data_IF_853374671911
#
_entry.id   IF_853374671911
#
_cell.length_a   1.000
_cell.length_b   1.000
_cell.length_c   1.000
_cell.angle_alpha   90.00
_cell.angle_beta   90.00
_cell.angle_gamma   90.00
#
_symmetry.space_group_name_H-M   'P 1'
#
loop_
_entity.id
_entity.type
_entity.pdbx_description
1 polymer ?
#
# COMPACT_ATOMS: atom_id res chain seq x y z
N UNK A 1 31.92 -34.89 24.79
CA UNK A 1 30.13 -35.25 25.08
C UNK A 1 29.62 -33.74 24.40
N UNK A 2 29.53 -33.76 23.43
CA UNK A 2 29.24 -32.34 22.51
C UNK A 2 27.55 -32.05 22.55
N UNK A 3 27.37 -30.67 23.07
CA UNK A 3 25.74 -30.33 22.79
C UNK A 3 25.65 -29.47 22.11
N UNK A 4 25.02 -29.40 20.93
CA UNK A 4 24.94 -28.08 19.71
C UNK A 4 23.73 -27.61 19.84
N UNK A 5 24.04 -26.36 20.21
CA UNK A 5 23.07 -25.66 20.36
C UNK A 5 22.61 -25.27 18.80
N UNK A 6 21.60 -26.13 18.22
CA UNK A 6 20.86 -25.23 16.89
C UNK A 6 20.15 -24.37 16.94
N UNK A 7 20.33 -23.05 16.61
CA UNK A 7 19.60 -21.73 16.43
C UNK A 7 18.25 -22.42 15.26
N UNK A 8 17.26 -21.67 15.38
CA UNK A 8 16.10 -22.03 14.85
C UNK A 8 15.80 -21.04 13.71
N UNK A 9 15.93 -21.31 12.48
CA UNK A 9 15.77 -19.84 11.92
C UNK A 9 14.39 -20.18 11.71
N UNK A 10 13.28 -19.14 12.16
CA UNK A 10 11.98 -18.85 11.72
C UNK A 10 12.11 -18.01 10.11
N UNK A 11 11.41 -18.81 9.83
CA UNK A 11 10.82 -18.39 8.07
C UNK A 11 9.62 -17.74 8.20
N UNK A 12 9.44 -16.17 8.36
CA UNK A 12 8.04 -15.52 8.50
C UNK A 12 7.43 -16.29 6.88
N UNK A 13 6.76 -17.10 7.16
CA UNK A 13 5.58 -16.87 5.88
C UNK A 13 4.54 -15.99 5.79
N UNK A 14 4.72 -14.66 5.38
CA UNK A 14 3.74 -14.01 4.88
C UNK A 14 3.42 -14.68 3.33
N UNK A 15 2.00 -15.44 4.06
CA UNK A 15 1.10 -15.85 2.77
C UNK A 15 0.11 -14.47 2.39
N UNK A 16 0.65 -13.29 1.40
CA UNK A 16 -0.10 -12.89 0.90
C UNK A 16 -1.16 -13.90 -0.03
N UNK A 17 -2.60 -13.66 0.21
CA UNK A 17 -3.68 -13.79 0.02
C UNK A 17 -3.63 -14.39 -1.90
N UNK A 18 -2.72 -13.55 -2.74
CA UNK A 18 -2.68 -13.56 -4.21
C UNK A 18 -2.84 -15.14 -4.61
N UNK A 19 -1.59 -16.03 -3.82
CA UNK A 19 -1.54 -17.03 -4.42
C UNK A 19 -2.49 -17.77 -4.82
N UNK A 20 -4.04 -17.83 -4.37
CA UNK A 20 -5.27 -18.24 -5.02
C UNK A 20 -5.69 -18.15 -6.11
N UNK A 21 -5.39 -17.01 -6.65
CA UNK A 21 -6.08 -16.81 -8.13
C UNK A 21 -4.65 -16.30 -9.03
N UNK A 22 -3.86 -16.08 -8.45
CA UNK A 22 -2.58 -16.41 -9.29
C UNK A 22 -1.61 -17.64 -9.33
N UNK A 23 -1.99 -18.87 -9.66
CA UNK A 23 -1.51 -19.87 -9.56
C UNK A 23 -0.79 -19.56 -11.58
N UNK A 24 0.73 -19.15 -11.04
CA UNK A 24 1.23 -18.92 -11.99
C UNK A 24 1.13 -19.90 -13.13
N UNK A 25 0.51 -19.38 -14.23
CA UNK A 25 1.09 -20.06 -15.55
C UNK A 25 2.18 -19.26 -15.97
N UNK A 26 3.47 -19.80 -15.32
CA UNK A 26 4.42 -19.91 -16.21
C UNK A 26 4.36 -21.30 -17.41
N UNK A 27 4.00 -20.46 -18.24
CA UNK A 27 4.75 -21.29 -19.90
C UNK A 27 5.94 -20.68 -19.53
N UNK A 28 7.11 -21.10 -19.10
CA UNK A 28 8.01 -21.43 -18.91
C UNK A 28 8.35 -21.80 -20.92
N UNK A 29 9.26 -21.05 -21.50
CA UNK A 29 9.59 -21.41 -22.60
C UNK A 29 10.18 -22.36 -22.22
N UNK A 30 10.60 -23.68 -22.77
CA UNK A 30 11.61 -24.71 -22.81
C UNK A 30 13.06 -24.36 -22.17
N UNK A 31 13.44 -25.00 -21.22
CA UNK A 31 14.90 -24.29 -20.74
C UNK A 31 15.87 -24.59 -21.92
N UNK A 32 16.31 -23.56 -22.04
CA UNK A 32 17.62 -23.24 -23.25
C UNK A 32 18.78 -24.36 -22.25
N UNK A 33 19.55 -24.45 -22.60
CA UNK A 33 20.24 -25.63 -21.70
C UNK A 33 20.84 -24.25 -21.10
N UNK A 34 20.61 -24.41 -19.44
CA UNK A 34 21.38 -24.12 -17.97
C UNK A 34 23.07 -23.61 -18.31
N UNK A 35 23.39 -22.29 -18.71
CA UNK A 35 24.43 -21.82 -17.99
C UNK A 35 24.40 -21.73 -16.56
N UNK A 36 25.10 -22.62 -15.85
CA UNK A 36 26.09 -22.67 -14.56
C UNK A 36 25.46 -22.28 -13.63
N UNK A 37 24.34 -22.67 -12.69
CA UNK A 37 23.78 -21.25 -12.01
C UNK A 37 24.55 -21.46 -11.01
N UNK A 38 24.93 -20.01 -10.82
CA UNK A 38 25.87 -19.52 -9.64
C UNK A 38 25.44 -19.83 -8.41
N UNK A 39 26.14 -20.33 -7.04
CA UNK A 39 25.90 -20.23 -5.55
C UNK A 39 25.16 -19.16 -5.46
N UNK A 40 24.00 -18.64 -4.67
CA UNK A 40 23.70 -17.76 -4.45
C UNK A 40 24.35 -17.41 -3.13
N UNK A 41 24.94 -15.71 -3.22
CA UNK A 41 25.84 -15.05 -2.53
C UNK A 41 24.77 -13.85 -1.35
N UNK A 42 24.64 -13.97 -0.06
CA UNK A 42 24.60 -12.87 0.57
C UNK A 42 25.59 -11.61 0.68
N UNK A 43 25.16 -10.23 0.39
CA UNK A 43 26.05 -8.92 0.11
C UNK A 43 25.06 -9.02 1.39
N UNK A 44 26.15 -8.47 2.57
CA UNK A 44 25.92 -7.57 3.43
C UNK A 44 26.27 -6.22 3.50
N UNK A 45 25.23 -5.07 3.40
CA UNK A 45 26.08 -3.97 3.26
C UNK A 45 25.93 -3.08 4.52
N UNK A 46 26.94 -2.55 5.02
CA UNK A 46 27.28 -2.27 6.72
C UNK A 46 27.04 -0.92 6.64
N UNK A 47 26.21 -0.30 5.96
CA UNK A 47 25.89 1.64 5.79
C UNK A 47 25.10 1.51 6.84
N UNK A 48 25.31 3.29 7.33
CA UNK A 48 24.53 3.85 8.74
C UNK A 48 22.92 3.23 8.00
N UNK A 49 22.24 2.93 8.91
CA UNK A 49 20.25 2.99 8.55
C UNK A 49 19.98 4.12 9.72
N UNK A 50 19.42 4.89 9.27
CA UNK A 50 18.43 5.76 10.28
C UNK A 50 17.13 5.87 10.08
N UNK A 51 16.64 6.82 10.86
CA UNK A 51 14.94 6.58 11.47
C UNK A 51 14.65 7.36 10.44
N UNK A 52 13.75 7.41 9.56
CA UNK A 52 12.99 8.28 8.57
C UNK A 52 12.63 9.95 9.97
N UNK A 53 13.03 10.93 9.26
CA UNK A 53 12.63 12.09 10.01
C UNK A 53 10.99 11.94 9.61
N UNK A 54 10.59 12.70 10.60
CA UNK A 54 8.95 13.46 10.22
C UNK A 54 7.83 12.33 10.83
N UNK A 55 6.43 12.57 10.47
CA UNK A 55 5.88 11.77 11.15
C UNK A 55 4.23 11.71 10.06
N UNK A 56 3.36 10.79 10.47
CA UNK A 56 2.60 10.41 9.90
C UNK A 56 1.60 12.12 10.25
N UNK A 57 0.97 12.21 9.60
CA UNK A 57 -0.16 13.44 9.50
C UNK A 57 -1.41 12.58 10.47
N UNK A 58 -2.54 13.73 10.97
CA UNK A 58 -3.65 13.33 11.13
C UNK A 58 -5.13 13.07 10.76
N UNK A 59 -4.58 13.39 9.38
CA UNK A 59 -5.43 13.05 8.33
C UNK A 59 -6.54 11.44 8.40
N UNK A 60 -7.41 11.42 8.63
CA UNK A 60 -8.04 9.53 9.17
C UNK A 60 -7.76 9.00 7.71
N UNK A 61 -7.78 7.78 7.37
CA UNK A 61 -7.77 6.86 6.36
C UNK A 61 -9.19 5.37 6.54
N UNK A 62 -10.01 5.46 5.72
CA UNK A 62 -10.58 4.46 5.84
C UNK A 62 -9.99 3.44 5.06
N UNK A 63 -10.16 2.60 5.62
CA UNK A 63 -9.22 1.16 5.62
C UNK A 63 -9.66 -0.21 5.67
N UNK A 64 -10.55 -0.88 4.35
CA UNK A 64 -11.39 -1.84 3.94
C UNK A 64 -10.37 -2.58 3.11
N UNK A 65 -9.74 -3.85 4.36
CA UNK A 65 -9.34 -5.45 3.13
C UNK A 65 -9.32 -6.41 4.32
N UNK A 66 -10.23 -6.26 5.10
CA UNK A 66 -10.73 -7.52 5.41
C UNK A 66 -12.13 -7.95 5.77
N UNK A 67 -12.63 -9.25 4.94
CA UNK A 67 -11.86 -10.11 4.57
C UNK A 67 -11.28 -9.94 2.73
N UNK A 68 -10.27 -9.61 2.90
CA UNK A 68 -9.72 -9.62 1.43
C UNK A 68 -10.53 -10.71 0.23
N UNK A 69 -10.52 -11.51 0.60
CA UNK A 69 -11.36 -12.82 -0.09
C UNK A 69 -13.13 -12.73 0.28
N UNK A 70 -13.52 -12.34 -0.41
CA UNK A 70 -14.97 -12.22 0.60
C UNK A 70 -15.97 -13.52 -0.71
N UNK A 71 -16.37 -14.91 0.59
CA UNK A 71 -17.36 -15.38 0.17
C UNK A 71 -18.54 -15.44 0.60
N UNK A 72 -18.66 -14.39 1.49
CA UNK A 72 -19.97 -14.12 2.02
C UNK A 72 -20.47 -12.97 2.07
N UNK A 73 -21.40 -12.11 1.50
CA UNK A 73 -22.32 -10.69 1.65
C UNK A 73 -21.83 -10.53 2.96
N UNK A 74 -22.13 -8.97 2.88
CA UNK A 74 -21.70 -8.19 4.42
C UNK A 74 -21.09 -6.98 4.48
N UNK A 75 -21.17 -6.65 5.84
CA UNK A 75 -20.51 -5.39 5.92
C UNK A 75 -19.25 -5.65 5.93
N UNK A 76 -18.15 -5.26 5.52
CA UNK A 76 -16.66 -5.23 5.08
C UNK A 76 -15.90 -4.02 6.22
N UNK A 77 -16.77 -2.82 5.86
CA UNK A 77 -16.38 -1.78 7.41
C UNK A 77 -17.06 -1.03 7.27
N UNK A 78 -17.80 -0.57 8.56
CA UNK A 78 -18.73 0.35 8.78
C UNK A 78 -18.40 1.11 9.99
N UNK A 79 -18.58 2.29 9.79
CA UNK A 79 -18.33 3.79 10.55
C UNK A 79 -19.58 4.20 10.88
N UNK A 80 -20.83 3.89 10.68
CA UNK A 80 -21.98 4.03 11.33
C UNK A 80 -22.16 4.39 12.65
N UNK A 81 -23.17 5.04 13.31
CA UNK A 81 -23.71 4.48 14.58
C UNK A 81 -23.75 3.00 14.82
N UNK A 82 -23.90 2.27 15.40
CA UNK A 82 -24.55 0.95 15.96
C UNK A 82 -26.02 1.13 16.63
N UNK A 83 -26.52 2.26 16.69
CA UNK A 83 -27.97 2.33 17.12
C UNK A 83 -28.91 1.85 16.01
N UNK A 84 -29.67 1.36 16.74
CA UNK A 84 -31.00 0.91 15.50
C UNK A 84 -30.57 -0.52 14.51
N UNK A 85 -29.29 -0.78 14.76
CA UNK A 85 -28.59 -1.70 13.93
C UNK A 85 -28.84 -3.06 14.14
N UNK A 86 -29.46 -4.10 13.52
CA UNK A 86 -29.98 -5.40 14.12
C UNK A 86 -28.37 -6.13 14.28
N UNK A 87 -26.98 -6.03 14.24
CA UNK A 87 -25.49 -6.83 14.33
C UNK A 87 -25.03 -5.57 14.47
N UNK A 88 -25.05 -4.62 15.90
CA UNK A 88 -24.32 -3.48 16.56
C UNK A 88 -22.74 -3.70 16.20
N UNK A 89 -22.65 -4.62 16.36
CA UNK A 89 -20.69 -5.13 16.66
C UNK A 89 -19.97 -4.82 14.80
N UNK A 90 -20.84 -4.65 14.01
CA UNK A 90 -20.56 -4.60 12.86
C UNK A 90 -20.37 -3.06 12.60
N UNK A 91 -20.21 -2.34 13.32
CA UNK A 91 -21.00 -0.54 13.11
C UNK A 91 -19.69 -0.51 14.16
N UNK A 92 -18.34 0.65 13.75
CA UNK A 92 -17.63 1.18 14.40
C UNK A 92 -17.74 2.64 15.12
N UNK A 93 -18.77 3.31 14.84
CA UNK A 93 -19.20 4.54 15.35
C UNK A 93 -17.87 5.44 15.27
N UNK A 94 -17.46 6.10 13.74
CA UNK A 94 -16.43 7.11 13.81
C UNK A 94 -17.20 8.12 13.10
N UNK A 95 -17.47 9.20 12.78
CA UNK A 95 -17.74 10.20 11.63
C UNK A 95 -16.16 10.75 11.11
N UNK A 96 -16.38 10.88 9.79
CA UNK A 96 -15.19 11.79 8.79
C UNK A 96 -15.94 13.15 8.65
N UNK A 97 -15.24 14.07 8.95
CA UNK A 97 -15.39 15.31 9.10
C UNK A 97 -13.70 15.73 8.44
N UNK A 98 -13.90 17.28 7.33
CA UNK A 98 -12.79 17.43 6.48
C UNK A 98 -11.81 16.74 5.63
N UNK A 99 -10.71 16.89 5.61
CA UNK A 99 -10.13 15.49 4.89
C UNK A 99 -10.07 14.22 4.89
N UNK A 100 -10.20 12.86 4.32
CA UNK A 100 -9.53 11.76 5.12
C UNK A 100 -9.30 10.87 3.77
N UNK A 101 -9.12 10.02 3.25
CA UNK A 101 -8.47 9.45 2.57
C UNK A 101 -9.30 7.74 2.63
N UNK A 102 -9.84 7.38 1.66
CA UNK A 102 -10.84 5.83 1.71
C UNK A 102 -9.84 4.78 0.45
N UNK A 103 -9.21 3.59 0.96
CA UNK A 103 -8.77 2.42 0.14
C UNK A 103 -9.80 1.11 0.87
N UNK A 104 -9.88 0.55 -0.08
CA UNK A 104 -10.53 -0.45 -0.51
C UNK A 104 -9.98 -1.88 -1.14
N UNK A 105 -10.14 -3.10 -0.84
CA UNK A 105 -9.06 -3.87 -1.50
C UNK A 105 -10.04 -5.28 -1.09
N UNK A 106 -10.96 -5.74 -2.43
CA UNK A 106 -11.51 -6.89 -2.31
C UNK A 106 -11.47 -7.53 -3.39
N UNK A 107 -11.57 -9.61 -3.36
CA UNK A 107 -11.56 -10.34 -4.65
C UNK A 107 -13.02 -11.33 -4.14
N UNK A 108 -12.95 -11.60 -5.35
CA UNK A 108 -13.77 -12.93 -4.84
C UNK A 108 -12.93 -13.89 -5.74
N UNK A 109 -12.75 -15.28 -5.48
CA UNK A 109 -12.98 -16.44 -6.34
C UNK A 109 -13.69 -17.67 -5.94
N UNK A 110 -14.50 -18.32 -7.49
CA UNK A 110 -15.26 -18.88 -7.79
C UNK A 110 -16.35 -18.92 -6.73
N UNK A 111 -17.25 -17.44 -7.07
CA UNK A 111 -18.09 -17.31 -6.31
C UNK A 111 -19.78 -18.39 -6.85
N UNK A 112 -20.29 -18.32 -6.11
CA UNK A 112 -21.64 -19.32 -6.57
C UNK A 112 -22.37 -19.15 -7.78
N UNK A 113 -22.41 -19.78 -8.96
CA UNK A 113 -23.11 -20.10 -9.84
C UNK A 113 -22.42 -18.74 -11.09
N UNK A 114 -21.11 -18.08 -10.66
CA UNK A 114 -20.34 -16.87 -11.34
C UNK A 114 -20.87 -15.74 -11.34
N UNK A 115 -21.61 -15.35 -10.05
CA UNK A 115 -22.41 -14.39 -9.96
C UNK A 115 -21.56 -12.95 -9.44
N UNK A 116 -21.72 -11.95 -10.10
CA UNK A 116 -20.66 -10.99 -10.02
C UNK A 116 -20.68 -9.95 -8.56
N UNK A 117 -19.63 -10.30 -7.79
CA UNK A 117 -19.75 -9.67 -6.38
C UNK A 117 -19.94 -8.14 -7.14
N UNK A 118 -20.76 -7.05 -6.08
CA UNK A 118 -20.75 -5.47 -5.83
C UNK A 118 -19.69 -5.42 -5.42
N UNK A 119 -18.50 -4.28 -5.04
CA UNK A 119 -18.52 -3.68 -4.03
C UNK A 119 -18.82 -2.09 -3.75
N UNK A 120 -19.92 -1.68 -3.01
CA UNK A 120 -20.57 -0.56 -2.35
C UNK A 120 -19.89 0.12 -1.48
N UNK A 121 -19.80 1.75 -1.83
CA UNK A 121 -19.49 2.89 -1.19
C UNK A 121 -20.55 3.80 -0.38
N UNK A 122 -20.85 3.28 0.76
CA UNK A 122 -22.21 4.24 0.87
C UNK A 122 -21.70 5.41 1.78
N UNK A 123 -21.87 6.78 1.82
CA UNK A 123 -22.17 8.08 2.80
C UNK A 123 -23.03 8.18 3.06
N UNK A 124 -23.13 8.86 4.56
CA UNK A 124 -24.72 9.35 5.21
C UNK A 124 -24.18 10.18 6.03
N UNK A 125 -25.00 11.17 5.67
CA UNK A 125 -25.20 12.34 6.54
C UNK A 125 -26.12 12.92 7.27
N UNK A 126 -25.46 13.10 8.25
CA UNK A 126 -26.11 12.91 10.28
C UNK A 126 -27.01 14.09 10.26
N UNK A 127 -26.60 15.03 9.36
CA UNK A 127 -26.49 16.22 9.85
C UNK A 127 -28.14 16.95 9.45
N UNK A 128 -29.04 18.15 9.57
CA UNK A 128 -29.98 18.49 9.59
C UNK A 128 -29.90 19.62 8.09
N UNK A 129 -28.61 19.80 7.68
CA UNK A 129 -28.34 20.35 6.19
C UNK A 129 -27.90 19.54 5.21
N UNK A 130 -27.62 19.88 3.99
CA UNK A 130 -26.84 18.65 2.77
C UNK A 130 -25.93 18.84 2.99
N UNK A 131 -24.93 17.86 3.25
CA UNK A 131 -23.58 17.17 3.21
C UNK A 131 -22.82 17.74 1.76
N UNK A 132 -21.62 18.68 1.51
CA UNK A 132 -20.83 18.32 0.03
C UNK A 132 -19.85 17.43 0.18
N UNK A 133 -19.19 16.05 -0.45
CA UNK A 133 -18.00 15.33 -0.26
C UNK A 133 -17.53 15.60 -1.75
N UNK A 134 -16.28 16.37 -1.40
CA UNK A 134 -15.48 16.83 -2.46
C UNK A 134 -14.41 15.66 -2.79
N UNK A 135 -14.57 15.02 -4.26
CA UNK A 135 -13.54 13.78 -4.58
C UNK A 135 -12.30 14.84 -5.30
N UNK A 136 -11.21 14.65 -5.36
CA UNK A 136 -10.56 15.38 -5.37
C UNK A 136 -9.89 14.66 -6.22
N UNK A 137 -9.54 13.43 -5.70
CA UNK A 137 -8.79 12.03 -6.73
C UNK A 137 -9.64 11.12 -6.25
N UNK A 138 -9.61 10.02 -7.45
CA UNK A 138 -10.25 8.52 -7.16
C UNK A 138 -9.75 7.80 -8.21
N UNK A 139 -9.59 6.78 -7.75
CA UNK A 139 -9.20 5.37 -8.98
C UNK A 139 -10.08 4.26 -8.56
N UNK A 140 -11.10 3.54 -9.27
CA UNK A 140 -11.06 2.22 -8.83
C UNK A 140 -10.32 1.24 -10.55
N UNK A 141 -10.13 0.15 -9.94
CA UNK A 141 -9.61 -0.78 -11.08
C UNK A 141 -9.61 -2.19 -10.92
N UNK A 142 -10.70 -2.79 -11.37
CA UNK A 142 -10.32 -4.30 -11.49
C UNK A 142 -9.17 -5.17 -11.98
N UNK A 143 -8.73 -6.41 -11.51
CA UNK A 143 -7.39 -7.05 -11.51
C UNK A 143 -7.49 -7.52 -12.99
N UNK A 144 -8.75 -7.82 -13.42
CA UNK A 144 -8.96 -8.27 -14.58
C UNK A 144 -9.99 -7.50 -15.32
N UNK A 145 -10.20 -7.10 -16.78
CA UNK A 145 -9.32 -6.56 -17.74
C UNK A 145 -8.35 -5.49 -17.21
N UNK A 146 -8.50 -4.64 -16.83
CA UNK A 146 -8.00 -3.38 -16.42
C UNK A 146 -6.51 -3.27 -15.82
N UNK A 147 -5.90 -4.16 -14.65
CA UNK A 147 -5.07 -4.13 -14.48
C UNK A 147 -4.39 -5.17 -13.76
N UNK A 148 -3.83 -6.41 -14.23
CA UNK A 148 -3.77 -7.74 -14.18
C UNK A 148 -1.75 -7.59 -13.75
N UNK A 149 -1.92 -8.60 -13.16
CA UNK A 149 -0.47 -8.93 -12.65
C UNK A 149 0.19 -9.53 -13.59
N UNK A 150 1.36 -8.84 -13.89
CA UNK A 150 2.26 -9.11 -15.02
C UNK A 150 3.62 -8.61 -14.28
N UNK A 151 4.48 -9.49 -14.57
CA UNK A 151 6.03 -9.15 -14.29
C UNK A 151 6.72 -7.76 -15.17
N UNK A 152 7.31 -6.99 -14.31
CA UNK A 152 8.01 -6.35 -14.77
C UNK A 152 9.17 -6.35 -14.50
N UNK A 153 9.86 -5.08 -15.64
CA UNK A 153 11.32 -4.42 -15.40
C UNK A 153 11.42 -4.63 -14.04
N UNK A 154 12.91 -4.65 -13.21
CA UNK A 154 13.04 -3.86 -11.72
C UNK A 154 12.71 -2.49 -12.11
N UNK A 155 12.93 -1.29 -12.92
CA UNK A 155 12.68 -0.41 -12.90
C UNK A 155 12.43 0.36 -14.97
N UNK A 156 11.14 0.77 -14.91
CA UNK A 156 10.73 1.43 -16.24
C UNK A 156 10.28 2.41 -16.40
N UNK A 157 9.96 3.19 -16.90
CA UNK A 157 9.91 4.92 -17.42
C UNK A 157 8.30 4.90 -17.03
N UNK A 158 7.49 5.23 -16.67
CA UNK A 158 6.29 5.49 -16.35
C UNK A 158 5.62 6.89 -16.47
N UNK A 159 6.02 7.80 -17.20
CA UNK A 159 5.46 9.04 -18.03
C UNK A 159 3.77 9.22 -17.95
N UNK A 160 3.48 8.54 -18.74
CA UNK A 160 1.96 8.39 -18.90
C UNK A 160 1.05 7.75 -17.71
N UNK A 161 1.69 6.64 -16.98
CA UNK A 161 1.12 5.83 -15.89
C UNK A 161 0.47 4.80 -16.38
N UNK A 162 0.88 3.93 -17.13
CA UNK A 162 0.70 2.97 -18.14
C UNK A 162 1.31 1.53 -17.81
N UNK A 163 2.64 1.70 -17.17
CA UNK A 163 3.31 0.35 -16.56
C UNK A 163 2.65 0.35 -15.21
N UNK A 164 1.93 -0.69 -14.76
CA UNK A 164 1.13 -1.22 -14.00
C UNK A 164 1.29 -2.76 -13.17
N UNK A 165 0.97 -3.17 -11.96
CA UNK A 165 1.49 -4.91 -11.79
C UNK A 165 0.22 -5.02 -10.42
N UNK A 166 -1.09 -5.03 -11.14
CA UNK A 166 -1.75 -4.91 -10.57
C UNK A 166 -3.02 -4.16 -9.92
N UNK A 167 -4.20 -4.31 -9.51
CA UNK A 167 -5.44 -3.10 -9.39
C UNK A 167 -4.68 -1.77 -8.66
N UNK A 168 -4.66 -2.31 -7.49
CA UNK A 168 -3.89 -1.50 -6.27
C UNK A 168 -2.83 -0.36 -6.47
N UNK A 169 -1.81 -1.05 -7.35
CA UNK A 169 -0.89 -0.37 -8.19
C UNK A 169 -0.75 0.89 -8.79
N UNK A 170 -2.18 0.34 -9.57
CA UNK A 170 -2.79 1.18 -10.76
C UNK A 170 -3.65 2.29 -10.32
N UNK A 171 -4.33 2.04 -9.33
CA UNK A 171 -5.00 3.06 -8.71
C UNK A 171 -4.43 3.96 -8.06
N UNK A 172 -3.37 3.81 -6.93
CA UNK A 172 -2.92 4.56 -6.38
C UNK A 172 -1.82 5.35 -7.56
N UNK A 173 -1.48 4.94 -8.41
CA UNK A 173 -0.37 5.45 -9.24
C UNK A 173 -1.18 6.73 -10.27
N UNK A 174 -2.26 6.36 -9.98
CA UNK A 174 -3.60 7.70 -10.34
C UNK A 174 -3.38 8.43 -9.95
N UNK A 175 -4.34 8.67 -8.38
CA UNK A 175 -4.46 8.88 -7.72
C UNK A 175 -2.64 9.89 -6.96
N UNK A 176 -1.50 9.61 -7.27
CA UNK A 176 -0.42 10.36 -6.98
C UNK A 176 -0.34 11.09 -8.35
N UNK A 177 -0.81 10.70 -9.10
CA UNK A 177 -0.89 11.84 -10.67
C UNK A 177 -1.75 12.58 -10.66
N UNK A 178 -2.20 12.82 -9.07
CA UNK A 178 -3.67 13.63 -9.20
C UNK A 178 -5.19 13.66 -9.61
N UNK A 179 -5.20 12.21 -10.44
CA UNK A 179 -6.29 12.02 -11.41
C UNK A 179 -7.28 11.53 -10.46
N UNK A 180 -8.83 11.68 -10.96
CA UNK A 180 -10.32 11.62 -10.68
C UNK A 180 -10.53 10.78 -11.80
N UNK A 181 -10.92 9.51 -12.12
CA UNK A 181 -11.87 8.51 -12.89
C UNK A 181 -13.12 9.04 -13.08
N UNK A 182 -13.38 9.25 -14.57
CA UNK A 182 -14.98 10.22 -14.92
C UNK A 182 -16.09 9.29 -14.17
N UNK A 183 -16.00 7.96 -13.74
CA UNK A 183 -16.97 7.07 -13.06
C UNK A 183 -17.48 7.83 -11.93
N UNK A 184 -16.24 8.39 -11.33
CA UNK A 184 -16.42 9.48 -10.17
C UNK A 184 -16.82 10.93 -10.26
N UNK A 185 -17.68 11.76 -9.19
CA UNK A 185 -17.90 12.57 -9.67
C UNK A 185 -17.18 13.59 -8.75
N UNK A 186 -16.98 14.87 -9.17
CA UNK A 186 -16.02 15.86 -8.21
C UNK A 186 -16.28 16.16 -7.07
N UNK A 187 -17.89 16.33 -6.92
CA UNK A 187 -18.71 16.37 -5.56
C UNK A 187 -19.84 15.55 -5.64
N UNK A 188 -20.12 15.13 -4.37
CA UNK A 188 -21.75 14.40 -3.67
C UNK A 188 -21.97 15.33 -2.81
N UNK A 189 -23.46 15.04 -3.32
CA UNK A 189 -24.40 16.13 -2.08
C UNK A 189 -25.24 15.00 -1.64
N UNK A 190 -25.02 15.13 -0.42
CA UNK A 190 -25.80 13.84 0.68
C UNK A 190 -26.65 14.84 1.01
N UNK A 191 -28.53 14.79 1.03
CA UNK A 191 -29.53 15.27 1.60
C UNK A 191 -29.22 15.09 3.25
N UNK A 192 -29.84 16.09 4.29
CA UNK A 192 -30.33 15.82 5.54
C UNK A 192 -30.58 14.38 5.95
N UNK A 193 -30.38 13.68 6.31
CA UNK A 193 -30.26 12.56 7.17
C UNK A 193 -30.69 11.27 5.90
N UNK A 194 -30.00 11.28 5.45
CA UNK A 194 -30.05 10.60 3.76
C UNK A 194 -28.54 9.78 3.40
N UNK A 195 -28.75 8.39 2.58
CA UNK A 195 -27.16 8.29 2.15
C UNK A 195 -27.08 8.54 0.71
N UNK A 196 -26.14 8.45 0.12
CA UNK A 196 -25.58 8.16 -1.27
C UNK A 196 -24.62 7.06 -1.26
N UNK A 197 -24.63 6.35 -2.62
CA UNK A 197 -23.06 6.03 -3.35
C UNK A 197 -22.19 6.61 -3.65
N UNK A 198 -21.45 6.27 -2.84
CA UNK A 198 -19.30 6.73 -3.69
C UNK A 198 -19.36 6.23 -4.85
N UNK A 199 -19.60 4.94 -4.55
CA UNK A 199 -19.04 3.84 -5.35
C UNK A 199 -20.21 2.34 -5.26
N UNK A 200 -20.86 2.34 -6.70
CA UNK A 200 -21.61 0.87 -6.29
C UNK A 200 -20.69 -0.30 -7.82
N UNK A 201 -19.52 -0.64 -7.70
CA UNK A 201 -19.17 -1.37 -8.26
C UNK A 201 -19.16 -2.86 -8.77
N UNK A 202 -19.13 -3.77 -10.01
CA UNK A 202 -18.71 -4.57 -10.35
C UNK A 202 -17.34 -5.41 -10.12
N UNK A 203 -17.30 -6.65 -9.72
CA UNK A 203 -16.28 -7.36 -9.87
C UNK A 203 -16.63 -8.89 -10.65
N UNK A 204 -16.77 -8.85 -11.72
CA UNK A 204 -17.50 -10.17 -12.84
C UNK A 204 -15.90 -11.09 -12.49
N UNK A 205 -16.49 -12.12 -12.44
CA UNK A 205 -16.05 -13.33 -13.18
C UNK A 205 -15.97 -14.05 -14.19
N UNK A 206 -17.40 -13.90 -14.71
CA UNK A 206 -17.54 -14.31 -16.22
C UNK A 206 -16.83 -14.13 -17.25
N UNK A 207 -16.30 -15.14 -18.31
CA UNK A 207 -15.45 -15.13 -19.10
C UNK A 207 -14.15 -14.97 -19.04
N UNK A 208 -14.18 -14.51 -17.40
CA UNK A 208 -12.74 -14.93 -17.16
C UNK A 208 -11.82 -16.29 -17.70
N UNK A 209 -10.72 -16.79 -17.54
CA UNK A 209 -9.69 -17.73 -17.83
C UNK A 209 -9.53 -18.49 -16.33
N UNK A 210 -9.46 -17.67 -15.09
CA UNK A 210 -9.62 -17.90 -14.04
C UNK A 210 -10.64 -17.59 -13.18
N UNK A 211 -11.67 -18.22 -12.54
CA UNK A 211 -12.74 -17.45 -11.80
C UNK A 211 -12.95 -17.08 -10.81
N UNK A 212 -11.73 -15.62 -10.81
CA UNK A 212 -11.47 -14.83 -9.88
C UNK A 212 -10.74 -13.71 -10.30
N UNK A 213 -11.04 -12.58 -9.52
CA UNK A 213 -11.53 -11.13 -10.03
C UNK A 213 -11.05 -10.12 -8.43
N UNK A 214 -10.61 -9.07 -8.42
CA UNK A 214 -10.27 -8.70 -7.66
C UNK A 214 -10.45 -6.84 -7.96
N UNK A 215 -11.34 -6.27 -7.08
CA UNK A 215 -11.31 -4.24 -7.16
C UNK A 215 -10.11 -3.66 -5.92
N UNK A 216 -9.97 -2.75 -6.86
CA UNK A 216 -9.05 -1.72 -6.04
C UNK A 216 -9.48 -0.72 -6.00
N UNK A 217 -9.77 0.24 -4.56
CA UNK A 217 -10.04 1.26 -4.87
C UNK A 217 -9.56 2.62 -3.79
N UNK A 218 -8.66 3.66 -4.41
CA UNK A 218 -8.49 4.71 -3.64
C UNK A 218 -9.04 6.21 -4.21
N UNK A 219 -9.51 6.76 -2.53
CA UNK A 219 -9.62 8.03 -2.77
C UNK A 219 -9.02 8.95 -2.05
N UNK A 220 -8.90 10.15 -2.47
CA UNK A 220 -9.23 11.66 -1.44
C UNK A 220 -9.85 12.17 -1.19
N UNK A 221 -10.56 12.36 -0.44
CA UNK A 221 -11.92 13.11 0.29
C UNK A 221 -11.72 14.52 0.91
N UNK A 222 -13.42 15.08 0.90
CA UNK A 222 -13.05 16.29 1.94
C UNK A 222 -14.63 16.65 2.20
N UNK A 223 -14.95 16.22 3.18
CA UNK A 223 -16.40 16.89 3.60
C UNK A 223 -16.66 17.92 4.75
N UNK A 224 -17.54 18.63 3.85
CA UNK A 224 -18.21 19.99 4.47
C UNK A 224 -18.47 19.82 5.89
N UNK A 225 -19.15 18.58 6.01
CA UNK A 225 -19.24 18.37 7.37
C UNK A 225 -19.37 17.00 8.06
N UNK A 226 -19.96 16.32 8.85
CA UNK A 226 -19.56 14.82 9.39
C UNK A 226 -20.25 14.09 8.25
N UNK A 227 -19.61 13.05 7.86
CA UNK A 227 -20.11 11.95 7.44
C UNK A 227 -19.92 10.52 7.68
N UNK A 228 -20.77 9.42 7.97
CA UNK A 228 -20.62 8.08 8.42
C UNK A 228 -20.01 6.94 7.00
N UNK A 229 -19.49 6.66 7.03
CA UNK A 229 -19.14 5.65 5.55
C UNK A 229 -19.13 4.40 6.04
N UNK A 230 -19.58 3.45 5.05
CA UNK A 230 -19.38 1.68 4.96
C UNK A 230 -19.17 1.36 3.54
N UNK A 231 -18.14 0.66 3.87
CA UNK A 231 -17.94 -0.48 2.22
C UNK A 231 -18.98 -1.92 2.73
N UNK A 232 -19.36 -2.25 1.61
CA UNK A 232 -20.48 -3.60 1.64
C UNK A 232 -20.11 -4.27 0.29
N UNK A 233 -19.88 -5.53 0.53
CA UNK A 233 -20.26 -6.70 -0.31
C UNK A 233 -21.42 -6.93 -0.41
N UNK A 234 -21.65 -7.55 -1.84
CA UNK A 234 -23.05 -8.35 -1.82
C UNK A 234 -22.97 -8.62 -3.58
N UNK A 235 -23.83 -10.12 -3.65
CA UNK A 235 -23.69 -10.37 -5.19
C UNK A 235 -24.65 -9.82 -6.04
N UNK A 236 -24.35 -10.21 -7.05
CA UNK A 236 -25.35 -9.03 -8.58
C UNK A 236 -27.06 -9.29 -7.74
N UNK A 237 -27.88 -8.67 -7.84
CA UNK A 237 -29.53 -8.61 -7.66
C UNK A 237 -29.72 -9.11 -9.14
N UNK A 238 -31.10 -9.64 -8.97
CA UNK A 238 -31.45 -10.08 -10.10
C UNK A 238 -33.34 -9.21 -10.64
N UNK A 239 -33.02 -8.92 -11.86
CA UNK A 239 -33.79 -8.53 -12.74
C UNK A 239 -35.21 -9.49 -13.03
N UNK A 240 -36.53 -9.16 -12.95
CA UNK A 240 -37.32 -10.40 -13.44
C UNK A 240 -37.47 -11.42 -14.42
N UNK A 241 -36.64 -10.86 -15.91
CA UNK A 241 -35.98 -11.54 -16.71
C UNK A 241 -34.87 -13.04 -15.85
N UNK A 242 -34.19 -12.68 -14.67
CA UNK A 242 -33.47 -13.75 -14.14
C UNK A 242 -31.55 -13.09 -14.54
N UNK A 243 -31.84 -11.82 -15.24
CA UNK A 243 -30.23 -11.53 -15.66
C UNK A 243 -29.79 -10.49 -14.69
N UNK A 244 -28.26 -10.32 -14.38
CA UNK A 244 -27.75 -9.67 -13.35
C UNK A 244 -28.07 -8.20 -13.17
N UNK A 245 -27.72 -7.60 -12.26
CA UNK A 245 -27.80 -6.13 -12.17
C UNK A 245 -27.35 -5.43 -10.82
N UNK A 246 -26.97 -4.70 -11.03
CA UNK A 246 -26.08 -4.14 -10.07
C UNK A 246 -27.25 -3.64 -8.66
N UNK A 247 -26.60 -3.68 -7.57
CA UNK A 247 -27.98 -3.63 -5.88
C UNK A 247 -27.75 -2.23 -5.91
N UNK A 248 -29.61 -2.09 -5.56
CA UNK A 248 -29.95 -0.62 -5.54
C UNK A 248 -29.40 0.19 -4.03
N UNK A 249 -29.37 1.27 -3.77
CA UNK A 249 -29.35 2.02 -2.58
C UNK A 249 -29.98 1.78 -1.59
N UNK A 250 -31.33 1.07 -2.24
CA UNK A 250 -32.49 1.17 -0.61
C UNK A 250 -31.79 -0.57 -0.17
N UNK A 251 -31.30 -1.46 -1.52
CA UNK A 251 -30.81 -2.59 -0.96
C UNK A 251 -29.81 -2.65 -0.29
N UNK A 252 -28.64 -1.68 -0.48
CA UNK A 252 -27.14 -1.73 0.43
C UNK A 252 -27.42 -0.80 1.81
N UNK A 253 -28.68 -0.15 1.41
CA UNK A 253 -29.57 0.71 3.24
C UNK A 253 -29.78 -0.61 3.66
N UNK A 254 -30.44 -1.71 3.58
CA UNK A 254 -31.07 -3.16 4.28
C UNK A 254 -29.95 -3.77 4.65
N UNK A 255 -28.69 -3.90 3.58
CA UNK A 255 -27.66 -4.67 4.11
C UNK A 255 -26.93 -4.11 5.37
N UNK A 256 -26.45 -2.65 5.27
CA UNK A 256 -26.17 -2.20 6.19
C UNK A 256 -26.94 -2.24 7.20
N UNK A 257 -27.95 -2.16 7.28
CA UNK A 257 -29.17 -2.17 8.61
C UNK A 257 -29.19 -3.16 9.26
N UNK A 258 -29.47 -4.48 8.34
CA UNK A 258 -30.00 -5.69 8.89
C UNK A 258 -28.46 -6.92 8.79
N UNK A 259 -27.54 -6.54 8.08
CA UNK A 259 -26.38 -7.81 7.57
C UNK A 259 -25.41 -7.48 8.93
N UNK A 260 -24.57 -8.89 8.91
CA UNK A 260 -23.16 -9.22 9.73
C UNK A 260 -22.69 -8.46 8.87
N UNK A 261 -21.25 -9.09 9.42
CA UNK A 261 -20.12 -8.68 8.68
C UNK A 261 -20.00 -9.69 7.81
N UNK A 262 -18.90 -9.09 6.38
CA UNK A 262 -18.75 -10.01 5.15
C UNK A 262 -17.67 -11.28 5.60
N UNK A 263 -17.57 -12.28 4.72
CA UNK A 263 -17.24 -13.65 5.69
C UNK A 263 -15.86 -14.35 4.41
N UNK A 264 -15.25 -15.07 4.72
CA UNK A 264 -14.59 -15.45 5.86
C UNK A 264 -14.02 -14.77 6.93
N UNK A 265 -13.86 -14.22 8.07
CA UNK A 265 -13.46 -13.59 8.86
C UNK A 265 -11.59 -14.19 8.89
N UNK A 266 -10.92 -13.36 9.24
CA UNK A 266 -9.09 -13.79 9.14
C UNK A 266 -8.68 -14.19 10.35
N UNK A 267 -7.46 -14.44 10.94
CA UNK A 267 -6.56 -14.64 11.46
C UNK A 267 -6.83 -13.81 12.97
N UNK A 268 -6.82 -14.31 14.10
CA UNK A 268 -7.10 -13.20 15.10
C UNK A 268 -5.58 -12.19 15.29
N UNK A 269 -5.32 -10.84 14.93
CA UNK A 269 -3.33 -10.54 15.15
C UNK A 269 -3.26 -10.66 16.30
N UNK A 270 -1.87 -10.71 16.88
CA UNK A 270 -0.95 -10.80 17.93
C UNK A 270 -1.51 -9.54 18.10
N UNK A 271 -1.74 -9.07 19.36
CA UNK A 271 -1.75 -8.37 20.39
C UNK A 271 -0.41 -6.91 20.47
N UNK A 272 -0.53 -6.00 20.55
CA UNK A 272 0.97 -5.12 20.89
C UNK A 272 1.51 -5.97 22.13
N UNK A 273 1.19 -5.54 23.14
CA UNK A 273 1.73 -5.93 24.29
C UNK A 273 2.25 -7.80 24.46
N UNK A 274 1.54 -8.07 23.94
CA UNK A 274 2.11 -9.98 23.66
C UNK A 274 3.71 -9.88 23.28
N UNK A 275 4.38 -10.58 24.09
CA UNK A 275 5.71 -10.92 24.43
C UNK A 275 6.08 -12.93 23.95
N UNK A 276 6.15 -12.66 22.20
CA UNK A 276 6.92 -14.14 22.22
C UNK A 276 5.54 -14.61 21.55
N UNK A 277 5.94 -15.92 21.01
CA UNK A 277 4.78 -16.57 20.22
C UNK A 277 5.07 -16.36 18.21
N UNK A 278 4.53 -16.67 17.41
CA UNK A 278 4.23 -16.38 16.30
C UNK A 278 3.50 -15.03 16.43
N UNK A 279 4.19 -13.78 16.07
CA UNK A 279 3.25 -12.89 15.60
C UNK A 279 2.42 -12.95 14.10
N UNK A 280 1.57 -12.37 14.17
CA UNK A 280 0.42 -12.37 13.36
C UNK A 280 -0.23 -10.99 12.89
N UNK A 281 0.23 -10.21 11.91
CA UNK A 281 -0.25 -9.14 11.67
C UNK A 281 -1.50 -8.32 11.60
N UNK A 282 -2.14 -9.14 11.04
CA UNK A 282 -3.96 -9.31 10.50
C UNK A 282 -3.78 -8.25 9.36
N UNK A 283 -5.15 -8.58 8.39
CA UNK A 283 -5.60 -8.01 7.59
C UNK A 283 -5.95 -6.14 8.94
N UNK A 284 -6.64 -5.29 7.67
CA UNK A 284 -6.79 -4.01 8.09
C UNK A 284 -8.20 -3.74 7.29
N UNK A 285 -9.37 -3.98 8.68
CA UNK A 285 -10.60 -3.01 8.34
C UNK A 285 -10.31 -2.19 9.48
N UNK A 286 -10.52 -0.85 9.59
CA UNK A 286 -10.31 -0.14 10.71
C UNK A 286 -10.61 1.46 9.74
N UNK A 287 -10.25 2.62 11.21
CA UNK A 287 -9.70 3.54 10.41
C UNK A 287 -8.46 3.86 11.13
N UNK A 288 -7.66 3.95 10.32
CA UNK A 288 -6.09 4.41 10.75
C UNK A 288 -6.20 5.76 10.83
N UNK A 289 -5.11 6.61 11.85
CA UNK A 289 -4.71 7.64 12.43
C UNK A 289 -3.24 8.18 11.23
N UNK A 290 -3.17 9.09 10.10
CA UNK A 290 -2.22 9.15 9.36
C UNK A 290 -2.75 8.87 7.90
N UNK A 291 -2.64 9.65 6.34
CA UNK A 291 -2.83 8.98 5.55
C UNK A 291 -1.17 9.49 4.78
N UNK A 292 -0.26 10.74 5.10
CA UNK A 292 0.87 11.38 4.56
C UNK A 292 1.95 11.21 5.74
N UNK A 293 3.09 11.05 5.27
CA UNK A 293 4.68 10.85 5.86
C UNK A 293 5.31 12.24 5.04
N UNK A 294 5.39 13.13 5.63
CA UNK A 294 6.18 14.57 5.08
C UNK A 294 7.56 14.29 6.00
N UNK A 295 8.62 14.27 5.43
CA UNK A 295 10.53 14.43 5.64
C UNK A 295 11.02 15.18 5.10
N UNK A 296 12.18 16.38 5.69
CA UNK A 296 13.27 16.51 4.86
C UNK A 296 14.43 15.52 5.86
N UNK A 297 15.37 14.70 4.86
CA UNK A 297 16.04 14.04 5.21
C UNK A 297 17.48 14.54 5.50
N UNK A 298 17.69 15.13 6.77
CA UNK A 298 18.99 16.12 6.82
C UNK A 298 19.78 15.36 7.79
N UNK A 299 20.96 15.68 8.31
CA UNK A 299 21.83 15.97 9.65
C UNK A 299 21.27 16.37 11.01
N UNK A 300 21.63 15.78 11.90
CA UNK A 300 20.79 16.08 13.19
C UNK A 300 21.54 17.64 13.46
N UNK A 301 20.26 18.65 13.37
CA UNK A 301 20.78 20.16 13.70
C UNK A 301 20.77 20.85 12.39
N UNK A 302 20.85 20.59 11.58
CA UNK A 302 21.08 20.59 9.71
C UNK A 302 19.94 21.12 8.63
N UNK A 303 20.20 21.42 7.95
CA UNK A 303 19.12 21.70 6.62
C UNK A 303 19.36 21.12 5.35
N UNK A 304 20.62 20.30 5.45
CA UNK A 304 21.13 19.52 4.55
C UNK A 304 21.51 18.29 5.16
N UNK A 305 21.32 17.37 4.34
CA UNK A 305 22.52 15.49 4.39
C UNK A 305 23.28 16.42 3.35
N UNK A 306 24.63 15.46 4.44
CA UNK A 306 25.95 15.65 4.02
C UNK A 306 25.91 14.79 3.10
N UNK A 307 26.58 14.51 1.87
CA UNK A 307 26.56 13.02 1.32
C UNK A 307 28.13 12.39 2.34
N UNK A 308 27.72 10.80 2.10
CA UNK A 308 28.23 10.39 2.53
C UNK A 308 29.70 10.04 1.65
N UNK A 309 30.78 10.00 3.07
CA UNK A 309 32.17 9.76 2.33
C UNK A 309 32.34 8.82 1.07
N UNK A 310 33.17 8.60 0.20
CA UNK A 310 33.25 7.90 -0.58
C UNK A 310 33.66 6.36 -0.84
N UNK A 311 32.47 5.34 -1.52
CA UNK A 311 32.39 3.89 -1.38
C UNK A 311 31.39 3.67 0.48
N UNK A 312 30.73 4.80 1.03
CA UNK A 312 30.41 4.65 1.57
C UNK A 312 28.34 5.13 1.45
N UNK A 313 27.55 4.41 2.24
CA UNK A 313 26.38 4.80 2.34
C UNK A 313 25.21 5.39 3.46
N UNK A 314 24.05 6.06 3.53
CA UNK A 314 22.91 6.25 4.61
C UNK A 314 21.82 5.76 3.95
N UNK A 315 21.55 4.84 4.71
CA UNK A 315 19.86 4.42 4.52
C UNK A 315 18.63 4.74 5.31
N UNK A 316 17.93 5.08 4.83
CA UNK A 316 16.13 5.33 6.08
C UNK A 316 15.42 4.10 5.61
N UNK A 317 15.01 4.01 6.88
CA UNK A 317 14.31 2.78 6.40
C UNK A 317 12.69 3.49 6.42
N UNK A 318 11.66 2.89 5.69
CA UNK A 318 10.41 3.20 5.02
C UNK A 318 9.63 1.71 5.74
N UNK A 319 8.39 2.65 6.11
CA UNK A 319 7.30 1.92 6.77
C UNK A 319 7.58 0.73 7.08
N UNK A 320 8.72 1.56 8.74
CA UNK A 320 9.06 0.18 9.12
C UNK A 320 7.69 0.20 10.45
N UNK A 321 7.73 -1.62 10.84
CA UNK A 321 6.82 -2.15 11.68
C UNK A 321 7.46 -3.21 12.52
N UNK A 322 6.47 -3.34 13.72
CA UNK A 322 7.21 -4.48 14.53
C UNK A 322 7.61 -5.70 13.88
N UNK A 323 8.82 -6.23 14.22
CA UNK A 323 9.63 -7.61 13.20
C UNK A 323 10.13 -6.87 12.03
N UNK A 324 9.89 -5.46 11.78
CA UNK A 324 11.27 -4.89 10.63
C UNK A 324 11.42 -3.93 10.90
N UNK A 325 12.08 -3.54 11.96
CA UNK A 325 12.58 -1.89 11.98
C UNK A 325 14.21 -1.59 11.63
N UNK A 326 14.77 -2.94 10.43
CA UNK A 326 16.24 -2.79 10.89
C UNK A 326 16.81 -2.10 11.69
N UNK A 327 17.15 -2.59 13.07
CA UNK A 327 17.84 -1.53 14.35
C UNK A 327 17.55 -0.20 14.06
N UNK A 328 16.49 0.60 13.48
CA UNK A 328 16.49 1.77 13.76
C UNK A 328 15.43 2.50 15.04
N UNK A 329 14.84 1.19 15.73
CA UNK A 329 14.06 1.23 16.46
C UNK A 329 12.34 2.00 16.43
N UNK A 330 12.65 2.20 15.14
CA UNK A 330 11.27 3.41 14.68
C UNK A 330 10.39 2.77 14.28
N UNK A 331 9.48 2.90 14.54
CA UNK A 331 7.41 2.18 14.43
C UNK A 331 6.84 3.30 13.52
N UNK A 332 6.68 2.99 11.73
CA UNK A 332 6.18 3.52 11.30
C UNK A 332 4.42 3.12 10.89
N UNK A 333 3.80 2.13 11.74
CA UNK A 333 2.67 1.50 11.21
C UNK A 333 1.59 2.27 11.69
N UNK A 334 0.54 2.94 10.85
CA UNK A 334 0.03 3.79 11.69
C UNK A 334 -1.48 2.98 12.68
N UNK A 335 -1.50 4.22 13.56
CA UNK A 335 -2.32 3.21 14.79
C UNK A 335 -3.56 3.29 13.65
N UNK A 336 -4.84 2.51 14.30
CA UNK A 336 -6.27 2.24 14.09
C UNK A 336 -6.85 2.74 15.71
N UNK A 337 -7.42 3.88 15.05
CA UNK A 337 -8.25 4.25 16.09
C UNK A 337 -9.56 3.62 16.65
N UNK A 338 -10.20 3.23 15.76
CA UNK A 338 -11.19 2.15 15.99
C UNK A 338 -11.17 1.40 14.55
N UNK A 339 -11.11 -0.22 15.27
CA UNK A 339 -11.01 -1.48 14.23
C UNK A 339 -12.14 -2.48 14.90
N UNK A 340 -12.56 -3.77 13.90
CA UNK A 340 -12.72 -4.43 14.42
C UNK A 340 -11.80 -5.46 15.38
N UNK A 341 -12.03 -6.00 16.20
CA UNK A 341 -11.28 -6.77 17.23
C UNK A 341 -10.34 -8.00 16.19
N UNK A 342 -11.24 -9.03 15.38
CA UNK A 342 -10.17 -10.03 14.78
C UNK A 342 -9.32 -8.99 13.50
N UNK A 343 -9.15 -7.56 13.39
CA UNK A 343 -7.80 -7.32 12.20
C UNK A 343 -7.25 -6.32 13.14
N UNK A 344 -5.85 -5.93 12.33
CA UNK A 344 -4.72 -5.86 12.67
C UNK A 344 -4.70 -4.54 13.71
N UNK A 345 -3.94 -3.90 14.83
CA UNK A 345 -3.74 -2.83 15.75
C UNK A 345 -3.42 -1.99 14.95
N UNK A 346 -2.50 -2.17 13.76
CA UNK A 346 -1.73 -0.90 13.35
C UNK A 346 -1.72 -1.57 11.27
N UNK A 347 -1.42 0.25 11.04
CA UNK A 347 -1.38 -0.03 9.25
C UNK A 347 -0.19 -0.81 9.35
N UNK A 348 0.09 -2.10 9.39
CA UNK A 348 1.53 -2.73 9.40
C UNK A 348 2.33 -2.62 8.18
N UNK A 349 1.59 -2.47 6.98
CA UNK A 349 2.18 -1.67 5.30
C UNK A 349 1.93 -0.66 5.10
N UNK A 350 1.01 0.29 5.68
CA UNK A 350 0.87 1.67 5.54
C UNK A 350 0.36 1.91 3.85
N UNK A 351 -0.54 0.98 3.32
CA UNK A 351 -1.22 0.83 2.01
C UNK A 351 -1.79 2.59 1.77
N UNK A 352 -1.31 2.76 0.88
CA UNK A 352 -1.84 4.04 0.38
C UNK A 352 -1.33 5.13 1.13
N UNK A 353 -0.22 5.11 2.12
CA UNK A 353 -0.02 6.76 2.86
C UNK A 353 1.16 7.14 1.58
N UNK A 354 0.80 8.62 1.73
CA UNK A 354 1.64 9.16 1.02
C UNK A 354 2.99 9.19 1.45
N UNK A 355 4.47 9.04 0.99
CA UNK A 355 5.75 9.80 1.45
C UNK A 355 6.19 10.50 0.61
N UNK A 356 6.31 11.59 1.16
CA UNK A 356 6.76 12.74 0.46
C UNK A 356 8.18 13.23 1.28
N UNK A 357 9.02 13.19 0.58
CA UNK A 357 10.43 12.88 0.77
C UNK A 357 11.88 14.05 0.34
N UNK A 358 12.18 14.79 0.88
CA UNK A 358 13.10 16.00 0.36
C UNK A 358 14.03 15.14 0.86
N UNK A 359 15.59 15.30 -0.37
CA UNK A 359 16.94 15.11 -0.02
C UNK A 359 17.71 16.26 -0.14
N UNK A 360 17.70 17.30 0.76
CA UNK A 360 18.91 18.48 0.26
C UNK A 360 20.29 17.94 0.61
N UNK A 361 20.71 17.38 -0.64
CA UNK A 361 21.88 17.12 -0.79
C UNK A 361 23.10 18.00 -0.57
N UNK A 362 24.27 18.30 0.06
CA UNK A 362 25.50 18.84 0.15
C UNK A 362 26.41 17.83 0.26
N UNK A 363 27.47 18.66 -0.99
CA UNK A 363 28.76 17.91 -1.02
C UNK A 363 29.81 18.94 0.27
N UNK A 364 29.88 18.69 0.71
CA UNK A 364 31.05 19.22 1.67
C UNK A 364 32.60 18.80 1.56
N UNK A 365 32.79 17.99 0.52
CA UNK A 365 34.51 17.32 0.00
C UNK A 365 35.04 19.09 -0.95
N UNK A 366 36.11 18.59 -0.99
CA UNK A 366 36.98 19.74 -1.95
C UNK A 366 36.85 19.42 -3.34
N UNK A 367 36.26 18.24 -3.51
CA UNK A 367 36.51 17.34 -5.09
C UNK A 367 34.76 17.55 -5.58
N UNK A 368 34.19 17.11 -6.49
CA UNK A 368 33.37 16.37 -7.42
C UNK A 368 32.73 15.04 -6.84
N UNK A 369 31.77 15.02 -6.64
CA UNK A 369 31.60 13.61 -5.99
C UNK A 369 30.12 13.27 -6.84
N UNK A 370 30.19 11.77 -7.22
CA UNK A 370 28.79 11.07 -7.90
C UNK A 370 28.50 10.25 -6.54
N UNK A 371 26.97 10.91 -6.51
CA UNK A 371 26.03 10.61 -5.90
C UNK A 371 25.18 9.85 -5.92
N UNK A 372 24.44 8.94 -5.60
CA UNK A 372 23.48 7.99 -6.22
C UNK A 372 22.23 7.83 -5.32
N UNK A 373 20.97 8.04 -5.78
CA UNK A 373 19.66 7.87 -4.35
C UNK A 373 18.87 6.42 -5.12
N UNK A 374 18.87 5.36 -4.15
CA UNK A 374 17.82 4.10 -4.56
C UNK A 374 16.76 3.78 -3.76
N UNK A 375 15.64 3.79 -4.04
CA UNK A 375 14.66 2.76 -3.24
C UNK A 375 14.90 1.04 -3.26
N UNK A 376 15.32 0.83 -1.74
CA UNK A 376 15.72 -0.56 -1.87
C UNK A 376 14.90 -1.44 -1.29
N UNK A 377 14.62 -2.79 -1.29
CA UNK A 377 14.08 -3.38 -0.69
C UNK A 377 14.51 -4.96 0.00
N UNK A 378 15.80 -4.53 1.21
CA UNK A 378 16.49 -5.80 1.69
C UNK A 378 15.72 -6.63 2.25
N UNK A 379 16.26 -7.79 2.82
CA UNK A 379 15.91 -8.69 3.36
C UNK A 379 15.31 -7.70 4.99
N UNK A 380 13.94 -8.66 5.28
CA UNK A 380 13.16 -7.88 6.21
C UNK A 380 13.80 -8.19 8.18
N UNK A 381 13.87 -7.30 8.59
CA UNK A 381 14.32 -8.16 10.20
C UNK A 381 14.11 -7.09 11.15
N UNK A 382 14.09 -7.00 12.21
CA UNK A 382 14.11 -6.57 13.33
C UNK A 382 14.51 -5.78 13.87
N UNK A 383 16.24 -5.95 13.68
CA UNK A 383 17.69 -5.82 14.15
C UNK A 383 18.54 -6.06 13.10
N UNK A 384 19.58 -5.68 12.88
CA UNK A 384 20.17 -5.88 11.95
C UNK A 384 21.14 -7.19 12.35
N UNK A 385 21.01 -8.51 11.95
CA UNK A 385 21.44 -9.41 12.76
C UNK A 385 22.89 -9.82 12.26
N UNK A 386 23.72 -8.89 11.32
CA UNK A 386 24.73 -8.85 10.30
C UNK A 386 25.41 -7.69 10.43
N UNK A 387 25.06 -7.33 11.10
CA UNK A 387 25.26 -5.39 11.57
C UNK A 387 25.00 -4.39 10.22
N UNK A 388 24.31 -4.90 9.25
CA UNK A 388 24.17 -4.41 7.88
C UNK A 388 22.96 -4.67 6.89
N UNK A 389 22.67 -4.22 5.99
CA UNK A 389 21.25 -4.67 5.78
C UNK A 389 21.39 -5.66 4.62
N UNK A 390 20.66 -6.87 4.26
CA UNK A 390 21.03 -7.73 4.08
C UNK A 390 20.39 -7.85 2.59
N UNK A 391 21.03 -8.39 1.23
CA UNK A 391 20.62 -8.95 -0.04
C UNK A 391 21.13 -9.51 -0.63
N UNK A 392 20.87 -10.26 -1.56
CA UNK A 392 21.13 -11.56 -2.46
C UNK A 392 21.42 -11.61 -4.07
N UNK A 393 22.57 -12.36 -4.66
CA UNK A 393 22.59 -12.51 -5.54
C UNK A 393 22.97 -14.06 -5.74
N UNK A 394 21.42 -14.48 -6.90
CA UNK A 394 20.68 -13.91 -7.53
C UNK A 394 19.87 -13.90 -6.58
N UNK A 395 18.58 -12.79 -6.74
CA UNK A 395 17.60 -12.20 -5.74
C UNK A 395 16.79 -13.41 -5.24
N UNK A 396 16.03 -13.40 -4.43
CA UNK A 396 14.63 -14.17 -3.99
C UNK A 396 13.77 -13.84 -5.54
N UNK A 397 12.54 -15.00 -5.72
CA UNK A 397 11.97 -15.05 -7.09
C UNK A 397 10.65 -13.92 -6.70
N UNK A 398 10.36 -13.90 -5.11
CA UNK A 398 8.83 -13.06 -5.30
C UNK A 398 9.19 -11.65 -4.98
N UNK A 399 8.19 -10.46 -5.74
CA UNK A 399 8.25 -8.84 -5.91
C UNK A 399 7.88 -9.02 -4.23
N UNK A 400 8.54 -8.18 -3.81
CA UNK A 400 8.49 -7.44 -2.53
C UNK A 400 7.91 -5.75 -2.53
N UNK A 401 8.04 -5.17 -3.49
CA UNK A 401 8.26 -3.68 -3.94
C UNK A 401 7.45 -3.75 -5.58
N UNK A 402 5.71 -3.25 -5.51
CA UNK A 402 5.62 -3.03 -6.40
C UNK A 402 5.00 -1.69 -6.74
N UNK A 403 5.30 -0.51 -7.22
CA UNK A 403 4.70 0.85 -7.92
C UNK A 403 5.04 1.70 -8.39
N UNK A 404 4.59 2.86 -8.33
CA UNK A 404 5.51 4.38 -9.18
C UNK A 404 5.99 4.98 -7.95
N UNK A 405 7.09 5.33 -8.37
CA UNK A 405 7.58 7.11 -7.34
C UNK A 405 7.59 7.58 -8.77
N UNK A 406 7.59 9.35 -7.89
CA UNK A 406 7.90 10.26 -8.83
C UNK A 406 8.80 11.09 -8.20
N UNK A 407 10.00 11.24 -8.85
CA UNK A 407 10.98 11.89 -8.24
C UNK A 407 10.92 13.59 -9.28
N UNK A 408 11.55 14.36 -8.67
CA UNK A 408 12.18 15.58 -9.31
C UNK A 408 13.55 16.20 -8.85
N UNK A 409 14.30 16.68 -9.84
CA UNK A 409 15.36 17.47 -9.50
C UNK A 409 16.48 18.22 -10.61
N UNK A 410 17.10 18.44 -9.63
CA UNK A 410 18.27 19.35 -11.26
C UNK A 410 19.14 18.21 -11.86
N UNK A 411 18.70 18.02 -13.11
CA UNK A 411 19.86 17.20 -13.22
C UNK A 411 21.52 17.98 -13.70
N UNK A 412 22.41 17.08 -13.90
CA UNK A 412 23.77 17.77 -14.06
C UNK A 412 23.94 18.98 -15.29
N UNK A 413 22.86 19.41 -15.76
CA UNK A 413 23.12 20.28 -16.86
C UNK A 413 21.92 21.54 -16.48
N UNK A 414 21.82 21.31 -14.74
CA UNK A 414 20.68 22.13 -13.97
C UNK A 414 19.41 22.33 -14.95
N UNK A 415 19.07 20.89 -15.46
CA UNK A 415 17.26 20.58 -16.00
C UNK A 415 16.63 20.27 -15.22
N UNK A 416 15.42 21.35 -14.31
CA UNK A 416 14.13 20.46 -13.90
C UNK A 416 13.59 19.14 -13.69
N UNK A 417 13.92 18.03 -13.79
CA UNK A 417 13.17 17.06 -14.44
C UNK A 417 12.12 16.60 -13.02
N UNK A 418 11.16 15.59 -13.72
CA UNK A 418 10.03 15.45 -13.55
C UNK A 418 9.99 13.76 -13.58
N UNK A 419 10.42 12.60 -13.41
CA UNK A 419 10.18 11.61 -13.82
C UNK A 419 9.39 10.01 -12.79
N UNK A 420 8.27 10.00 -13.66
CA UNK A 420 7.70 8.63 -12.88
C UNK A 420 8.44 6.89 -13.09
N UNK A 421 8.93 6.84 -12.13
CA UNK A 421 9.58 5.38 -12.26
C UNK A 421 8.48 4.28 -12.09
N UNK A 422 8.10 3.15 -13.08
CA UNK A 422 7.35 2.14 -12.01
C UNK A 422 8.30 0.60 -11.61
N UNK A 423 8.63 0.48 -10.44
CA UNK A 423 9.54 -0.38 -9.60
C UNK A 423 8.62 -1.60 -9.26
N UNK A 424 9.63 -2.45 -9.74
CA UNK A 424 9.28 -4.19 -9.51
C UNK A 424 10.39 -4.88 -8.87
N UNK A 425 10.75 -4.30 -7.38
CA UNK A 425 11.76 -5.39 -6.72
C UNK A 425 11.62 -6.42 -6.03
N UNK A 426 12.75 -7.62 -6.33
CA UNK A 426 12.31 -8.69 -5.97
C UNK A 426 13.22 -8.73 -3.88
N UNK A 427 12.79 -9.00 -3.43
CA UNK A 427 13.55 -9.44 -2.59
C UNK A 427 14.95 -9.49 -2.23
N UNK A 428 15.61 -8.65 -1.48
CA UNK A 428 17.24 -8.57 -1.17
C UNK A 428 18.17 -8.31 -2.43
N UNK A 429 17.19 -7.72 -3.97
CA UNK A 429 17.92 -7.42 -4.93
C UNK A 429 18.63 -6.24 -4.96
N UNK A 430 19.49 -6.32 -5.54
CA UNK A 430 20.65 -5.10 -5.64
C UNK A 430 20.15 -4.07 -7.29
N UNK A 431 19.57 -2.79 -6.74
CA UNK A 431 19.13 -2.51 -8.04
C UNK A 431 19.87 -1.28 -8.27
N UNK A 432 19.88 -1.13 -10.06
CA UNK A 432 19.99 0.37 -10.22
C UNK A 432 19.74 1.88 -9.63
N UNK A 433 20.52 2.41 -9.76
CA UNK A 433 19.97 3.82 -8.79
C UNK A 433 18.86 4.60 -9.38
N UNK A 434 17.87 4.87 -9.10
CA UNK A 434 17.15 6.08 -9.53
C UNK A 434 17.24 7.16 -10.07
N UNK A 435 18.31 8.22 -9.58
CA UNK A 435 18.76 9.05 -10.35
C UNK A 435 20.33 8.81 -9.55
N UNK A 436 21.75 9.55 -10.70
CA UNK A 436 22.85 9.51 -10.27
C UNK A 436 23.11 10.92 -10.65
N UNK A 437 23.71 11.95 -9.36
CA UNK A 437 24.04 13.18 -9.92
C UNK A 437 25.77 13.34 -9.28
N UNK A 438 26.28 14.31 -10.41
CA UNK A 438 27.51 14.48 -10.06
C UNK A 438 27.85 16.42 -9.24
N UNK A 439 27.89 16.20 -8.04
CA UNK A 439 27.30 17.40 -7.46
C UNK A 439 29.21 17.88 -7.24
N UNK A 440 29.16 19.43 -7.55
CA UNK A 440 31.02 19.67 -7.65
C UNK A 440 30.78 20.64 -5.65
N UNK A 441 32.34 20.65 -5.19
CA UNK A 441 32.33 20.93 -4.09
C UNK A 441 31.47 22.08 -3.95
N UNK A 442 30.81 21.61 -2.71
CA UNK A 442 30.18 23.12 -2.39
C UNK A 442 29.12 23.09 -2.36
N UNK A 443 28.86 22.26 -3.69
CA UNK A 443 27.52 22.26 -4.15
C UNK A 443 26.22 21.81 -3.67
N UNK A 444 25.30 22.60 -3.40
CA UNK A 444 23.91 21.87 -2.69
C UNK A 444 23.21 21.47 -3.72
N UNK A 445 22.59 19.92 -3.49
CA UNK A 445 21.04 20.36 -4.88
C UNK A 445 19.84 19.05 -4.06
N UNK A 446 19.03 19.57 -4.38
CA UNK A 446 18.27 19.03 -3.80
C UNK A 446 16.62 18.05 -4.54
N UNK A 447 16.86 16.26 -4.32
CA UNK A 447 15.80 15.92 -4.59
C UNK A 447 14.26 15.39 -4.11
N UNK A 448 13.37 15.18 -4.86
CA UNK A 448 12.27 15.34 -4.42
C UNK A 448 12.18 14.01 -4.63
N UNK A 449 11.25 12.65 -3.69
CA UNK A 449 11.12 11.67 -3.83
C UNK A 449 9.71 11.38 -2.87
N UNK A 450 8.25 11.24 -4.19
CA UNK A 450 6.99 10.71 -3.35
C UNK A 450 6.80 9.57 -4.22
N UNK A 451 5.82 8.98 -3.31
CA UNK A 451 4.97 7.88 -3.81
C UNK A 451 3.86 7.29 -2.61
N UNK A 452 2.71 7.14 -3.23
CA UNK A 452 1.71 6.44 -1.95
C UNK A 452 2.15 5.06 -1.71
N UNK A 453 2.66 4.69 -1.08
CA UNK A 453 3.16 3.03 -0.71
C UNK A 453 2.07 1.52 -0.78
N UNK A 454 2.80 1.11 -2.08
CA UNK A 454 2.13 0.45 -3.42
C UNK A 454 1.21 -0.74 -2.06
N UNK A 455 -0.05 -0.98 -2.50
CA UNK A 455 -1.16 -2.09 -1.58
C UNK A 455 -0.13 -3.29 -2.52
N UNK A 456 -0.38 -4.33 -1.78
CA UNK A 456 0.34 -5.90 -1.47
C UNK A 456 1.85 -5.50 -1.75
N UNK A 457 2.63 -4.89 -1.52
CA UNK A 457 3.91 -4.69 -0.98
C UNK A 457 4.45 -4.76 0.63
N UNK A 458 5.71 -5.35 0.56
CA UNK A 458 6.08 -6.18 1.73
C UNK A 458 6.74 -5.34 2.64
N UNK A 459 6.85 -4.18 3.23
CA UNK A 459 7.33 -3.33 4.87
C UNK A 459 8.90 -4.14 5.28
N UNK A 460 9.43 -3.98 5.34
CA UNK A 460 10.12 -2.25 5.29
C UNK A 460 10.76 -2.00 3.84
N UNK A 461 10.77 -0.80 3.08
CA UNK A 461 12.23 -0.83 1.79
C UNK A 461 12.59 0.11 2.42
N UNK A 462 13.80 0.69 2.25
CA UNK A 462 14.94 1.64 2.41
C UNK A 462 15.38 2.84 1.54
N UNK A 463 15.51 3.75 1.51
CA UNK A 463 16.07 4.91 1.14
C UNK A 463 17.12 5.29 1.01
N UNK A 464 18.45 4.55 -0.32
CA UNK A 464 19.50 4.87 0.03
C UNK A 464 20.33 5.76 -0.24
N UNK A 465 21.70 6.89 0.27
CA UNK A 465 22.17 7.54 -0.73
C UNK A 465 23.47 7.41 -0.62
N UNK A 466 24.38 7.17 -1.32
CA UNK A 466 25.34 6.55 -1.30
C UNK A 466 26.71 7.37 -2.50
N UNK A 467 27.55 7.82 -1.89
CA UNK A 467 28.80 8.04 -2.67
C UNK A 467 29.60 7.16 -3.53
N UNK A 468 29.83 7.37 -4.43
CA UNK A 468 30.85 6.01 -5.43
C UNK A 468 31.90 6.54 -5.63
#
# INVERSE_FOLDING_TARGET
MTNNHLTLLALFSLTLGWTSCTKINANLPEASPQSSAATPQEIVRANEVRSLPGKLDNVPMFNSNSPEWVKKEGILLSTFPPEGKTVPTAHLNFPFQGKFTLFAHHFTHTPPNLQTLYLGVIVYNPSREPVTLAVSEAASYLMEPDAPFQQQPTMSNNPDGEIYAGAGIRAVDNVLRGRRQQDFPAQLVIPPGKSQMLMNHPIPVRGLAKRCNGRSSFFRLNSSSKVYIASLAMYAQKHADGTERAPTLAEWQQLLDTGGLAGPRDKTPTPPDQVGGQLIYGRVAGVQLGSSWQADLVDEGSTHLTIPPSGQAISFAISTLRGGRLGTNQLQAAPLIVRYPDTAYESHANYGVHYDLTLPLLNTTNQPQRVTVTLETPWKEDQLSKGGLIFRQPSWDFPLFRGTVRLRYQDNQAQELTRYLHLWHRRGQVLEPLVELNLASGEQRQVWLDFLYPPDSVPPQVLTVETK
#
